data_IF_631917505353
#
_entry.id   IF_631917505353
#
_cell.length_a   1.000
_cell.length_b   1.000
_cell.length_c   1.000
_cell.angle_alpha   90.00
_cell.angle_beta   90.00
_cell.angle_gamma   90.00
#
_symmetry.space_group_name_H-M   'P 1'
#
loop_
_entity.id
_entity.type
_entity.pdbx_description
1 polymer ?
#
# COMPACT_ATOMS: atom_id res chain seq x y z
N UNK A 1 21.77 26.86 1.65
CA UNK A 1 20.92 26.47 0.48
C UNK A 1 19.82 25.80 1.21
N UNK A 2 18.52 26.27 0.80
CA UNK A 2 17.19 26.00 0.96
C UNK A 2 16.77 24.38 1.03
N UNK A 3 15.89 24.18 1.64
CA UNK A 3 15.87 22.65 1.75
C UNK A 3 15.22 22.28 0.46
N UNK A 4 14.17 22.57 0.12
CA UNK A 4 13.37 22.72 -1.29
C UNK A 4 14.39 22.26 -2.39
N UNK A 5 15.26 23.37 -2.40
CA UNK A 5 16.64 23.21 -3.39
C UNK A 5 17.30 21.92 -3.51
N UNK A 6 18.01 21.64 -2.13
CA UNK A 6 18.49 19.90 -2.05
C UNK A 6 17.47 19.10 -2.57
N UNK A 7 15.82 18.69 -2.15
CA UNK A 7 15.30 18.16 -2.28
C UNK A 7 14.88 17.94 -3.79
N UNK A 8 15.00 18.59 -4.36
CA UNK A 8 14.76 19.15 -5.96
C UNK A 8 15.60 18.37 -6.38
N UNK A 9 16.89 19.18 -6.33
CA UNK A 9 18.38 18.24 -7.04
C UNK A 9 18.08 16.90 -6.74
N UNK A 10 18.00 16.57 -5.87
CA UNK A 10 18.54 15.24 -5.19
C UNK A 10 17.17 14.19 -6.24
N UNK A 11 16.35 14.72 -5.97
CA UNK A 11 14.75 14.25 -7.59
C UNK A 11 15.50 13.98 -8.77
N UNK A 12 15.60 15.11 -9.33
CA UNK A 12 16.07 15.30 -10.11
C UNK A 12 17.15 14.65 -10.89
N UNK A 13 18.12 14.32 -9.81
CA UNK A 13 19.81 13.64 -9.86
C UNK A 13 19.20 11.73 -10.28
N UNK A 14 18.00 11.13 -9.21
CA UNK A 14 17.62 10.17 -9.05
C UNK A 14 17.15 9.63 -10.67
N UNK A 15 15.96 10.60 -11.19
CA UNK A 15 15.70 10.49 -12.17
C UNK A 15 16.55 10.58 -13.50
N UNK A 16 17.36 11.38 -13.74
CA UNK A 16 18.60 11.09 -14.70
C UNK A 16 19.48 10.02 -14.49
N UNK A 17 19.88 9.59 -13.21
CA UNK A 17 20.78 8.52 -13.33
C UNK A 17 20.42 7.24 -13.39
N UNK A 18 19.08 7.15 -12.73
CA UNK A 18 17.99 5.45 -12.50
C UNK A 18 17.25 5.11 -13.64
N UNK A 19 18.09 4.30 -14.49
CA UNK A 19 16.99 4.04 -15.84
C UNK A 19 15.72 3.25 -15.26
N UNK A 20 15.61 2.08 -14.33
CA UNK A 20 14.84 1.97 -12.85
C UNK A 20 13.53 2.40 -13.06
N UNK A 21 14.31 3.68 -11.80
CA UNK A 21 13.11 4.84 -11.53
C UNK A 21 12.54 5.66 -12.46
N UNK A 22 13.18 5.97 -13.73
CA UNK A 22 12.91 6.78 -14.86
C UNK A 22 11.62 5.99 -15.89
N UNK A 23 12.07 4.29 -16.23
CA UNK A 23 10.96 3.80 -16.46
C UNK A 23 9.91 3.85 -15.76
N UNK A 24 9.93 3.26 -14.33
CA UNK A 24 9.05 2.94 -13.49
C UNK A 24 8.17 4.27 -13.41
N UNK A 25 8.63 5.46 -13.21
CA UNK A 25 7.96 7.05 -13.19
C UNK A 25 6.69 6.93 -14.91
N UNK A 26 7.45 6.10 -15.93
CA UNK A 26 6.96 6.42 -17.32
C UNK A 26 5.78 5.74 -17.33
N UNK A 27 5.98 4.22 -16.82
CA UNK A 27 4.85 3.37 -16.83
C UNK A 27 3.42 3.52 -15.77
N UNK A 28 4.03 4.26 -14.43
CA UNK A 28 3.27 4.92 -13.60
C UNK A 28 2.69 5.87 -14.55
N UNK A 29 2.77 6.68 -15.51
CA UNK A 29 2.26 8.25 -15.65
C UNK A 29 1.36 7.62 -17.10
N UNK A 30 1.61 6.68 -17.94
CA UNK A 30 0.95 5.81 -18.84
C UNK A 30 -0.84 5.14 -17.91
N UNK A 31 -0.39 4.00 -16.89
CA UNK A 31 -1.18 3.60 -15.96
C UNK A 31 -2.34 4.81 -15.97
N UNK A 32 -1.36 6.09 -14.91
CA UNK A 32 -2.62 6.80 -14.28
C UNK A 32 -3.57 7.19 -15.32
N UNK A 33 -2.81 7.93 -16.61
CA UNK A 33 -3.53 8.80 -17.85
C UNK A 33 -4.33 7.63 -18.30
N UNK A 34 -4.25 6.28 -18.47
CA UNK A 34 -4.87 5.54 -18.83
C UNK A 34 -6.43 4.71 -17.87
N UNK A 35 -6.35 5.00 -16.72
CA UNK A 35 -7.09 4.60 -15.81
C UNK A 35 -8.24 5.98 -16.06
N UNK A 36 -7.97 7.27 -16.14
CA UNK A 36 -8.68 8.10 -16.58
C UNK A 36 -9.80 8.19 -17.38
N UNK A 37 -11.75 7.86 -16.86
CA UNK A 37 -12.14 7.87 -18.20
C UNK A 37 -11.81 7.94 -19.21
N UNK A 38 -12.03 7.84 -20.59
CA UNK A 38 -12.09 8.00 -21.70
C UNK A 38 -13.15 9.98 -22.12
N UNK A 39 -14.51 9.67 -20.97
CA UNK A 39 -15.51 10.66 -21.44
C UNK A 39 -14.82 11.80 -21.08
N UNK A 40 -13.60 12.26 -20.49
CA UNK A 40 -13.44 13.54 -20.65
C UNK A 40 -12.31 13.77 -21.49
N UNK A 41 -11.93 15.09 -21.96
CA UNK A 41 -10.84 15.23 -22.95
C UNK A 41 -9.35 14.76 -23.08
N UNK A 42 -8.75 14.45 -23.77
CA UNK A 42 -7.50 14.16 -23.31
C UNK A 42 -6.35 14.89 -22.89
N UNK A 43 -6.58 16.54 -22.93
CA UNK A 43 -5.37 17.12 -21.97
C UNK A 43 -6.31 16.99 -20.62
N UNK A 44 -7.07 17.02 -19.99
CA UNK A 44 -7.89 17.06 -19.09
C UNK A 44 -7.60 15.44 -18.41
N UNK A 45 -7.71 14.66 -18.65
CA UNK A 45 -6.95 13.07 -18.52
C UNK A 45 -5.07 13.37 -18.10
N UNK A 46 -4.68 13.93 -19.31
CA UNK A 46 -3.23 13.81 -18.96
C UNK A 46 -3.10 15.09 -17.76
N UNK A 47 -3.46 15.97 -17.09
CA UNK A 47 -3.45 17.09 -16.07
C UNK A 47 -4.00 16.23 -15.08
N UNK A 48 -5.23 15.22 -15.05
CA UNK A 48 -5.19 14.26 -13.77
C UNK A 48 -3.96 13.35 -13.45
N UNK A 49 -3.62 12.77 -14.83
CA UNK A 49 -2.57 11.52 -14.36
C UNK A 49 -1.23 12.26 -14.09
N UNK A 50 -0.39 13.30 -14.45
CA UNK A 50 0.22 14.04 -14.14
C UNK A 50 0.57 14.43 -12.32
N UNK A 51 -0.76 14.94 -12.28
CA UNK A 51 -1.17 15.27 -10.70
C UNK A 51 -1.44 14.38 -10.01
N UNK A 52 -1.51 13.27 -10.21
CA UNK A 52 -1.79 12.00 -10.00
C UNK A 52 -0.13 11.10 -9.27
N UNK A 53 0.40 11.37 -10.25
CA UNK A 53 1.93 10.95 -10.70
C UNK A 53 2.96 11.73 -9.56
N UNK A 54 2.33 12.80 -10.01
CA UNK A 54 3.08 14.48 -8.95
C UNK A 54 3.29 13.93 -7.44
N UNK A 55 1.91 13.89 -6.96
CA UNK A 55 1.62 13.30 -5.42
C UNK A 55 1.90 11.98 -4.62
N UNK A 56 2.45 10.63 -5.57
CA UNK A 56 2.86 9.88 -5.67
C UNK A 56 4.55 9.85 -5.93
N UNK A 57 4.83 10.74 -6.26
CA UNK A 57 6.53 10.95 -6.41
C UNK A 57 6.80 11.98 -5.22
N UNK A 58 6.10 12.96 -4.79
CA UNK A 58 6.52 13.82 -3.33
C UNK A 58 6.14 13.08 -2.43
N UNK A 59 5.29 11.92 -2.41
CA UNK A 59 4.60 11.17 -1.00
C UNK A 59 5.96 9.89 -1.00
N UNK A 60 6.49 9.91 -2.01
CA UNK A 60 7.65 8.82 -1.92
C UNK A 60 9.10 9.57 -1.26
N UNK A 61 8.99 10.51 -1.95
CA UNK A 61 11.12 11.39 -1.74
C UNK A 61 10.59 11.60 0.08
N UNK A 62 9.18 12.58 0.52
CA UNK A 62 8.89 12.85 2.03
C UNK A 62 9.09 11.29 2.80
N UNK A 63 8.78 10.44 2.14
CA UNK A 63 8.57 9.23 3.35
C UNK A 63 10.15 8.52 3.11
N UNK A 64 10.97 8.44 2.05
CA UNK A 64 12.58 8.20 1.84
C UNK A 64 13.09 9.25 3.04
N UNK A 65 12.73 10.58 3.29
CA UNK A 65 13.31 11.50 4.03
C UNK A 65 13.06 11.04 5.52
N UNK A 66 11.56 11.10 5.27
CA UNK A 66 11.02 10.46 7.08
C UNK A 66 12.08 9.10 7.29
N UNK A 67 12.22 8.47 6.83
CA UNK A 67 12.88 7.18 7.24
C UNK A 67 14.36 7.32 7.77
N UNK A 68 14.97 8.09 6.34
CA UNK A 68 16.46 8.83 6.60
C UNK A 68 16.44 9.26 7.99
N UNK A 69 15.87 10.81 8.38
CA UNK A 69 15.37 11.07 9.38
C UNK A 69 14.76 10.78 10.86
N UNK A 70 14.71 10.06 10.81
CA UNK A 70 13.78 8.62 11.80
C UNK A 70 15.09 7.96 12.34
N UNK A 71 15.62 7.07 11.42
CA UNK A 71 16.85 6.13 11.87
C UNK A 71 17.80 7.50 12.41
N UNK A 72 18.42 8.04 11.82
CA UNK A 72 19.07 9.20 12.55
C UNK A 72 18.98 10.08 13.74
N UNK A 73 17.80 9.99 13.96
CA UNK A 73 16.86 10.39 15.64
C UNK A 73 17.23 9.22 16.24
N UNK A 74 16.72 8.17 15.90
CA UNK A 74 16.88 6.92 16.66
C UNK A 74 18.48 6.88 17.49
N UNK A 75 19.68 6.57 16.12
CA UNK A 75 20.78 6.59 16.11
C UNK A 75 21.52 7.84 17.55
N UNK A 76 20.96 8.79 17.12
CA UNK A 76 21.37 10.24 18.31
C UNK A 76 21.50 9.91 19.38
N UNK A 77 19.36 9.57 19.75
CA UNK A 77 19.11 9.13 20.99
C UNK A 77 19.57 8.11 21.48
N UNK A 78 20.55 7.25 21.04
CA UNK A 78 20.68 6.25 21.21
C UNK A 78 20.09 4.83 21.28
N UNK A 79 18.73 4.96 20.82
CA UNK A 79 17.69 3.71 20.46
C UNK A 79 17.96 2.86 20.04
N UNK A 80 18.75 3.01 18.62
CA UNK A 80 18.97 1.83 18.19
C UNK A 80 20.90 2.09 17.89
N UNK A 81 21.86 0.75 17.32
CA UNK A 81 22.69 0.63 16.86
C UNK A 81 23.80 1.19 17.93
N UNK A 82 23.79 0.69 19.12
CA UNK A 82 23.88 0.91 20.42
C UNK A 82 25.31 -0.14 20.70
N UNK A 83 24.91 -1.50 20.31
CA UNK A 83 25.48 -2.63 20.97
C UNK A 83 26.01 -3.89 19.64
N UNK A 84 25.71 -3.69 18.41
CA UNK A 84 25.95 -3.83 16.95
C UNK A 84 25.32 -4.91 16.75
N UNK A 85 25.76 -5.90 15.79
CA UNK A 85 24.71 -6.81 15.01
C UNK A 85 24.25 -7.84 16.30
N UNK A 86 22.31 -8.33 16.11
CA UNK A 86 22.11 -8.65 16.89
C UNK A 86 21.84 -7.96 18.51
N UNK A 87 21.70 -6.58 18.74
CA UNK A 87 21.48 -6.10 19.84
C UNK A 87 19.87 -6.71 20.79
N UNK A 88 19.01 -6.98 19.90
CA UNK A 88 17.68 -7.54 20.22
C UNK A 88 17.96 -9.16 21.03
N UNK A 89 18.81 -9.62 20.40
CA UNK A 89 18.98 -11.18 21.00
C UNK A 89 19.81 -10.99 22.06
N UNK A 90 20.41 -10.22 21.88
CA UNK A 90 21.14 -9.93 23.48
C UNK A 90 20.53 -9.63 24.35
N UNK A 91 19.55 -8.48 24.10
CA UNK A 91 18.76 -8.22 25.07
C UNK A 91 17.73 -8.78 25.29
N UNK A 92 17.18 -10.03 24.77
CA UNK A 92 16.16 -10.83 24.99
C UNK A 92 17.04 -12.27 25.49
N UNK A 93 18.43 -13.04 25.26
CA UNK A 93 19.50 -13.50 26.41
C UNK A 93 19.21 -13.05 28.14
N UNK A 94 19.48 -11.73 27.61
CA UNK A 94 19.79 -10.95 29.24
C UNK A 94 18.67 -11.22 29.94
N UNK A 95 17.57 -11.03 29.43
CA UNK A 95 16.21 -11.39 30.21
C UNK A 95 14.98 -12.31 30.29
N UNK A 96 15.67 -13.79 29.43
CA UNK A 96 15.21 -14.63 29.23
C UNK A 96 15.25 -15.47 30.33
N UNK A 97 16.26 -15.37 31.41
CA UNK A 97 15.94 -16.42 32.39
C UNK A 97 14.98 -15.71 33.34
N UNK A 98 15.00 -14.56 33.31
CA UNK A 98 14.20 -13.93 35.07
C UNK A 98 12.60 -13.92 34.33
N UNK A 99 12.52 -13.85 32.82
CA UNK A 99 11.28 -14.05 32.58
C UNK A 99 10.57 -15.71 32.59
N UNK A 100 11.57 -16.66 32.19
CA UNK A 100 10.79 -18.08 31.54
C UNK A 100 12.07 -18.96 32.36
N UNK A 101 12.33 -19.18 33.56
CA UNK A 101 12.51 -20.27 34.61
C UNK A 101 12.55 -21.80 33.41
N UNK A 102 13.78 -22.12 33.11
CA UNK A 102 14.06 -23.78 32.60
C UNK A 102 14.07 -24.80 33.95
N UNK A 103 13.31 -24.98 34.69
CA UNK A 103 13.23 -26.36 35.62
C UNK A 103 13.86 -27.65 35.44
N UNK A 104 13.97 -27.90 34.12
CA UNK A 104 14.00 -29.41 33.58
C UNK A 104 15.28 -28.99 32.71
N UNK A 105 15.67 -28.33 32.62
CA UNK A 105 17.30 -28.08 31.61
C UNK A 105 16.71 -28.09 30.35
N UNK A 106 15.67 -28.38 29.89
CA UNK A 106 15.60 -28.72 28.24
C UNK A 106 16.06 -28.32 27.51
N UNK A 107 15.98 -26.49 27.73
CA UNK A 107 16.78 -25.21 26.95
C UNK A 107 18.32 -25.92 26.56
N UNK A 108 18.69 -26.00 27.82
CA UNK A 108 20.71 -26.17 27.49
C UNK A 108 20.71 -27.67 26.71
N UNK A 109 19.67 -28.70 26.88
CA UNK A 109 19.76 -30.01 25.99
C UNK A 109 19.62 -28.98 24.61
N UNK A 110 18.77 -28.29 24.20
CA UNK A 110 18.38 -27.79 22.83
C UNK A 110 19.51 -27.21 22.04
N UNK A 111 19.95 -26.10 23.09
CA UNK A 111 20.93 -25.27 22.83
C UNK A 111 22.72 -26.14 22.33
N UNK A 112 22.52 -27.01 22.78
CA UNK A 112 23.56 -27.99 22.43
C UNK A 112 23.98 -28.37 20.95
N UNK A 113 22.98 -28.39 20.36
CA UNK A 113 22.58 -28.29 18.81
C UNK A 113 23.05 -27.31 17.94
N UNK A 114 23.07 -26.36 18.90
CA UNK A 114 23.90 -24.67 18.06
C UNK A 114 22.63 -24.52 16.54
N UNK A 115 21.46 -24.96 16.32
CA UNK A 115 20.43 -24.56 15.42
C UNK A 115 19.25 -23.52 16.30
N UNK A 116 18.88 -24.36 17.03
CA UNK A 116 17.82 -23.30 18.10
C UNK A 116 18.29 -21.87 18.03
N UNK A 117 20.01 -21.96 18.98
CA UNK A 117 20.04 -20.40 19.34
C UNK A 117 20.63 -19.35 17.83
N UNK A 118 20.92 -19.95 16.92
CA UNK A 118 21.01 -19.58 15.46
C UNK A 118 19.93 -18.89 14.70
N UNK A 119 18.78 -19.83 14.70
CA UNK A 119 17.49 -19.76 14.68
C UNK A 119 16.91 -18.54 14.97
N UNK A 120 17.07 -18.61 16.37
CA UNK A 120 16.04 -17.43 17.20
C UNK A 120 17.27 -15.91 16.58
N UNK A 121 17.92 -15.72 16.70
CA UNK A 121 18.56 -14.94 16.35
C UNK A 121 19.06 -13.93 15.09
N UNK A 122 18.76 -15.34 14.10
CA UNK A 122 18.19 -14.50 12.67
C UNK A 122 17.08 -14.50 12.59
N UNK A 123 16.22 -14.80 13.04
CA UNK A 123 14.77 -14.12 13.47
C UNK A 123 14.26 -13.17 13.68
N UNK A 124 14.74 -13.07 14.73
CA UNK A 124 15.10 -11.57 15.76
C UNK A 124 15.60 -10.93 14.91
N UNK A 125 16.64 -10.94 14.45
CA UNK A 125 17.41 -10.29 13.62
C UNK A 125 16.27 -9.50 12.51
N UNK A 126 15.31 -9.87 11.80
CA UNK A 126 14.80 -9.59 10.73
C UNK A 126 13.70 -9.06 11.30
N UNK A 127 13.32 -8.65 12.56
CA UNK A 127 11.98 -8.29 12.40
C UNK A 127 12.22 -7.00 13.37
N UNK A 128 14.14 -7.04 13.76
CA UNK A 128 14.46 -6.02 14.07
C UNK A 128 15.41 -4.50 12.72
N UNK A 129 14.29 -4.28 12.19
CA UNK A 129 14.94 -4.25 10.36
C UNK A 129 15.42 -2.86 10.92
N UNK A 130 15.44 -1.98 11.66
CA UNK A 130 15.36 -0.41 11.56
C UNK A 130 17.39 -0.65 12.40
N UNK A 131 17.70 -1.62 13.20
CA UNK A 131 18.71 -2.10 13.49
C UNK A 131 19.72 -3.04 12.74
N UNK A 132 19.22 -3.33 11.78
CA UNK A 132 20.12 -4.25 10.89
C UNK A 132 20.03 -2.90 9.68
N UNK A 133 19.89 -1.96 9.56
CA UNK A 133 19.99 -0.98 8.70
C UNK A 133 20.86 -0.07 9.25
N UNK A 134 20.52 0.78 10.30
CA UNK A 134 21.34 1.44 10.95
C UNK A 134 22.55 0.69 11.94
N UNK A 135 22.99 0.05 12.52
CA UNK A 135 23.97 -0.98 12.92
C UNK A 135 24.74 -1.79 12.20
N UNK A 136 24.08 -2.40 11.34
CA UNK A 136 24.59 -3.24 10.28
C UNK A 136 25.65 -2.56 8.93
N UNK A 137 24.76 -1.76 8.39
CA UNK A 137 24.74 -1.55 6.97
C UNK A 137 24.80 0.19 7.17
N UNK A 138 24.77 0.75 7.66
CA UNK A 138 25.05 2.57 7.45
C UNK A 138 26.07 2.91 7.94
N UNK A 139 26.62 2.15 9.23
CA UNK A 139 27.98 2.51 9.46
C UNK A 139 28.85 2.06 9.02
N UNK A 140 29.23 1.33 7.93
CA UNK A 140 29.96 0.92 7.00
C UNK A 140 29.60 1.54 5.43
N UNK A 141 28.71 2.14 5.24
CA UNK A 141 28.74 2.11 4.29
C UNK A 141 29.10 4.22 4.23
N UNK A 142 28.76 4.83 5.41
CA UNK A 142 29.28 6.03 5.73
C UNK A 142 30.86 5.81 5.92
N UNK A 143 31.45 5.24 6.37
CA UNK A 143 32.99 5.11 6.30
C UNK A 143 33.72 4.41 5.31
N UNK A 144 32.75 3.86 4.42
CA UNK A 144 33.59 3.18 3.30
C UNK A 144 33.20 3.08 1.78
N UNK A 145 32.07 3.79 1.90
CA UNK A 145 31.21 3.72 1.12
C UNK A 145 30.49 2.35 0.47
N UNK A 146 29.09 2.52 -0.28
CA UNK A 146 28.09 1.37 -0.72
C UNK A 146 28.84 0.00 -1.37
N UNK A 147 30.12 0.20 -2.19
CA UNK A 147 30.81 -0.50 -2.61
C UNK A 147 31.54 -1.17 -1.75
N UNK A 148 31.85 -1.25 -0.84
CA UNK A 148 32.51 -1.79 0.34
C UNK A 148 31.85 -2.75 0.87
N UNK A 149 30.64 -3.24 0.79
CA UNK A 149 29.67 -4.02 1.25
C UNK A 149 29.28 -5.41 0.67
N UNK A 150 29.72 -6.44 0.75
CA UNK A 150 29.32 -7.29 0.56
C UNK A 150 28.45 -7.94 -0.15
N UNK A 151 28.07 -8.43 -1.12
CA UNK A 151 27.10 -9.16 -1.92
C UNK A 151 25.62 -9.37 -1.12
N UNK A 152 25.86 -10.38 -0.34
CA UNK A 152 25.31 -10.55 0.95
C UNK A 152 24.40 -9.69 1.54
N UNK A 153 25.54 -8.34 1.98
CA UNK A 153 25.20 -7.33 2.61
C UNK A 153 24.25 -6.82 2.35
N UNK A 154 24.72 -6.13 0.78
CA UNK A 154 23.93 -5.54 0.05
C UNK A 154 22.31 -5.86 -0.49
N UNK A 155 21.70 -7.43 -0.50
CA UNK A 155 20.64 -7.82 -0.57
C UNK A 155 20.00 -7.68 0.60
N UNK A 156 20.74 -8.12 1.91
CA UNK A 156 19.94 -7.82 3.21
C UNK A 156 19.53 -6.08 3.40
N UNK A 157 20.54 -5.37 3.46
CA UNK A 157 19.97 -4.30 3.02
C UNK A 157 19.09 -3.62 2.11
N UNK A 158 19.40 -3.83 1.05
CA UNK A 158 18.17 -3.49 0.25
C UNK A 158 16.77 -3.76 0.24
N UNK A 159 16.68 -4.97 0.60
CA UNK A 159 15.75 -6.17 1.47
C UNK A 159 14.56 -5.13 2.61
N UNK A 160 15.87 -4.98 3.87
CA UNK A 160 15.38 -4.36 4.96
C UNK A 160 14.90 -3.49 4.60
N UNK A 161 15.37 -2.02 3.96
CA UNK A 161 15.06 -1.10 3.67
C UNK A 161 13.38 -1.23 2.58
N UNK A 162 13.53 -1.80 1.62
CA UNK A 162 12.07 -2.09 1.16
C UNK A 162 11.09 -2.83 2.68
N UNK A 163 11.56 -3.27 2.96
CA UNK A 163 10.41 -3.82 4.04
C UNK A 163 9.91 -2.60 4.61
N UNK A 164 10.68 -1.88 5.36
CA UNK A 164 10.24 -1.05 5.81
C UNK A 164 9.74 0.13 5.49
N UNK A 165 9.86 0.59 4.03
CA UNK A 165 9.58 1.37 2.95
C UNK A 165 8.37 1.03 2.88
N UNK A 166 8.00 -0.69 2.16
CA UNK A 166 6.46 -1.15 1.97
C UNK A 166 5.48 -0.74 3.30
N UNK A 167 5.96 -1.27 4.41
CA UNK A 167 4.81 -1.31 5.67
C UNK A 167 4.51 0.49 5.90
N UNK A 168 5.42 1.66 6.05
CA UNK A 168 5.26 2.74 5.50
C UNK A 168 4.19 3.42 4.88
N UNK A 169 4.79 2.72 3.25
CA UNK A 169 4.40 3.51 2.01
C UNK A 169 2.81 3.06 2.05
N UNK A 170 2.30 1.69 2.68
CA UNK A 170 0.69 1.45 2.74
C UNK A 170 -0.01 2.63 2.72
N UNK A 171 -0.01 3.13 4.58
CA UNK A 171 -1.15 3.94 4.71
C UNK A 171 -0.82 5.55 3.84
N UNK A 172 0.27 5.70 3.29
CA UNK A 172 0.13 7.29 2.53
C UNK A 172 -0.05 6.87 1.00
N UNK A 173 0.20 5.80 0.76
CA UNK A 173 -0.72 5.21 -0.34
C UNK A 173 -2.02 5.42 -0.73
N UNK A 174 -2.37 4.64 0.30
CA UNK A 174 -3.65 4.85 0.30
C UNK A 174 -4.51 5.96 0.61
N UNK A 175 -4.18 7.03 1.55
CA UNK A 175 -4.13 8.64 1.62
C UNK A 175 -4.00 9.20 0.20
N UNK A 176 -3.07 8.91 -0.26
CA UNK A 176 -3.14 9.72 -2.29
C UNK A 176 -4.76 9.26 -2.77
N UNK A 177 -4.63 7.64 -2.70
CA UNK A 177 -5.01 7.23 -3.49
C UNK A 177 -6.33 7.66 -3.32
N UNK A 178 -7.34 7.60 -1.63
CA UNK A 178 -8.34 8.22 -1.17
C UNK A 178 -8.75 9.54 -1.54
N UNK A 179 -7.71 10.69 -1.54
CA UNK A 179 -7.73 12.16 -1.18
C UNK A 179 -7.95 12.05 -3.01
N UNK A 180 -7.27 11.55 -3.91
CA UNK A 180 -7.35 11.64 -5.53
C UNK A 180 -8.74 11.35 -5.89
N UNK A 181 -9.14 10.18 -5.47
CA UNK A 181 -10.70 9.67 -5.47
C UNK A 181 -11.84 10.86 -5.20
N UNK A 182 -11.09 11.13 -3.78
CA UNK A 182 -12.53 12.07 -3.35
C UNK A 182 -12.44 13.37 -3.40
N UNK A 183 -11.26 13.41 -4.65
CA UNK A 183 -11.82 15.36 -5.31
C UNK A 183 -12.00 14.43 -6.64
N UNK A 184 -11.95 13.43 -6.97
CA UNK A 184 -12.49 13.15 -8.28
C UNK A 184 -14.09 13.16 -8.41
N UNK A 185 -14.97 12.51 -7.47
CA UNK A 185 -16.01 12.44 -7.20
C UNK A 185 -16.64 13.86 -6.80
N UNK A 186 -16.30 14.56 -6.17
CA UNK A 186 -16.87 15.54 -5.37
C UNK A 186 -16.58 16.67 -6.45
N UNK A 187 -15.55 17.15 -7.08
CA UNK A 187 -15.08 18.33 -8.02
C UNK A 187 -15.44 18.10 -9.44
N UNK A 188 -14.55 16.93 -9.54
CA UNK A 188 -14.83 16.58 -11.22
C UNK A 188 -15.86 15.34 -11.98
N UNK A 189 -16.56 15.14 -10.96
CA UNK A 189 -17.74 14.09 -10.99
C UNK A 189 -17.79 12.90 -12.07
N UNK A 190 -15.80 12.68 -11.35
CA UNK A 190 -15.60 11.25 -12.22
C UNK A 190 -15.45 10.02 -11.25
N UNK A 191 -15.18 8.92 -11.89
CA UNK A 191 -14.12 7.78 -10.88
C UNK A 191 -16.01 7.19 -9.99
N UNK A 192 -17.27 7.88 -10.47
CA UNK A 192 -17.99 6.89 -9.52
C UNK A 192 -18.14 5.25 -9.21
N UNK A 193 -17.96 5.26 -10.84
CA UNK A 193 -18.12 3.19 -10.69
C UNK A 193 -16.86 3.10 -9.52
N UNK A 194 -15.41 3.14 -9.97
CA UNK A 194 -14.46 2.56 -8.92
C UNK A 194 -14.30 3.19 -7.58
N UNK A 195 -15.04 4.68 -7.68
CA UNK A 195 -14.65 4.68 -5.87
C UNK A 195 -15.81 3.82 -5.29
N UNK A 196 -17.24 3.64 -5.97
CA UNK A 196 -18.25 3.19 -5.06
C UNK A 196 -18.46 1.51 -5.22
N UNK A 197 -17.45 0.91 -6.15
CA UNK A 197 -16.98 -0.36 -6.67
C UNK A 197 -16.96 -0.94 -5.22
N UNK A 198 -16.38 -0.99 -4.25
CA UNK A 198 -16.47 -1.50 -2.97
C UNK A 198 -17.23 -0.79 -1.45
N UNK A 199 -17.78 0.11 -2.06
CA UNK A 199 -18.73 0.64 -1.09
C UNK A 199 -20.04 -0.11 -1.64
N UNK A 200 -20.64 -1.67 -0.73
CA UNK A 200 -20.83 -3.02 -0.46
C UNK A 200 -22.33 -2.06 -0.30
N UNK A 201 -23.70 -1.09 -0.94
CA UNK A 201 -24.71 -0.74 -0.50
C UNK A 201 -25.46 -1.85 -0.26
N UNK A 202 -25.90 -2.39 1.22
CA UNK A 202 -26.38 -3.60 1.60
C UNK A 202 -28.37 -3.54 0.94
N UNK A 203 -28.86 -1.91 0.11
CA UNK A 203 -29.68 -1.91 -0.04
C UNK A 203 -30.09 -2.36 -1.31
N UNK A 204 -28.74 -2.24 -2.00
CA UNK A 204 -29.24 -2.50 -3.55
C UNK A 204 -28.58 -4.11 -3.98
N UNK A 205 -29.55 -5.00 -4.36
CA UNK A 205 -28.91 -6.33 -4.81
C UNK A 205 -29.39 -6.32 -6.39
N UNK A 206 -28.30 -6.49 -7.59
CA UNK A 206 -28.70 -6.80 -8.78
C UNK A 206 -27.97 -8.18 -9.11
N UNK A 207 -29.16 -9.07 -10.02
CA UNK A 207 -28.59 -9.98 -10.50
C UNK A 207 -28.28 -9.74 -11.80
N UNK A 208 -27.36 -10.40 -12.46
CA UNK A 208 -26.91 -10.17 -13.64
C UNK A 208 -26.66 -11.61 -13.97
N UNK A 209 -27.58 -11.96 -15.10
CA UNK A 209 -27.47 -13.08 -16.07
C UNK A 209 -26.84 -12.94 -17.50
N UNK A 210 -26.13 -13.84 -17.63
CA UNK A 210 -25.39 -13.89 -19.31
C UNK A 210 -25.61 -15.03 -19.76
N UNK A 211 -27.03 -14.84 -21.07
CA UNK A 211 -27.07 -16.32 -21.75
C UNK A 211 -26.15 -15.97 -23.15
N UNK A 212 -25.66 -16.84 -23.55
CA UNK A 212 -25.28 -17.34 -25.01
C UNK A 212 -26.22 -17.92 -25.85
N UNK A 213 -26.70 -17.01 -26.65
CA UNK A 213 -27.46 -18.09 -27.51
C UNK A 213 -26.62 -18.94 -28.11
N UNK A 214 -27.05 -20.12 -29.29
CA UNK A 214 -26.53 -20.80 -30.12
C UNK A 214 -25.86 -19.92 -31.33
N UNK A 215 -26.39 -19.27 -31.54
CA UNK A 215 -26.38 -17.70 -32.93
C UNK A 215 -25.28 -16.79 -32.56
N UNK A 216 -24.29 -17.08 -31.47
CA UNK A 216 -23.50 -16.23 -30.97
C UNK A 216 -24.09 -15.14 -30.63
N UNK A 217 -24.66 -14.81 -30.21
CA UNK A 217 -25.47 -13.73 -29.64
C UNK A 217 -25.58 -13.29 -27.70
N UNK A 218 -24.81 -12.59 -27.65
CA UNK A 218 -25.04 -12.11 -26.26
C UNK A 218 -26.38 -11.56 -25.64
N UNK A 219 -27.13 -12.41 -24.75
CA UNK A 219 -27.96 -11.60 -23.64
C UNK A 219 -27.89 -11.50 -22.91
N UNK A 220 -27.75 -9.99 -21.73
CA UNK A 220 -27.68 -10.00 -20.41
C UNK A 220 -28.91 -9.02 -20.19
N UNK A 221 -29.33 -10.55 -18.98
CA UNK A 221 -30.60 -9.97 -17.99
C UNK A 221 -29.78 -9.39 -16.90
N UNK A 222 -30.46 -7.92 -16.70
CA UNK A 222 -29.94 -7.70 -15.12
C UNK A 222 -31.08 -7.46 -14.49
N UNK A 223 -31.29 -7.70 -13.49
CA UNK A 223 -32.48 -7.53 -12.35
C UNK A 223 -32.00 -6.81 -11.29
N UNK A 224 -32.28 -5.71 -10.92
CA UNK A 224 -31.76 -4.71 -9.76
C UNK A 224 -33.35 -4.27 -9.37
N UNK A 225 -32.94 -4.85 -7.70
CA UNK A 225 -33.98 -4.27 -6.86
C UNK A 225 -33.48 -2.89 -5.88
N UNK A 226 -34.05 -2.00 -6.22
CA UNK A 226 -33.68 -0.72 -5.80
C UNK A 226 -33.46 -0.47 -4.30
N UNK A 227 -34.46 -1.60 -3.42
CA UNK A 227 -35.01 -1.36 -1.98
C UNK A 227 -35.43 -3.22 -1.29
N UNK A 228 -34.80 -3.26 -0.59
CA UNK A 228 -35.12 -5.49 -0.12
C UNK A 228 -36.26 -4.91 1.10
N UNK A 229 -37.25 -5.05 1.02
CA UNK A 229 -38.57 -4.77 1.95
C UNK A 229 -38.56 -5.18 3.01
N UNK A 230 -37.67 -6.37 3.27
CA UNK A 230 -37.55 -6.91 4.88
C UNK A 230 -37.09 -5.99 5.76
N UNK A 231 -35.98 -4.56 5.61
CA UNK A 231 -35.20 -3.86 6.39
C UNK A 231 -35.85 -2.86 6.29
N UNK A 232 -37.16 -2.55 5.31
CA UNK A 232 -38.21 -1.19 5.82
C UNK A 232 -38.46 -1.55 7.22
N UNK A 233 -38.83 -2.88 7.82
CA UNK A 233 -40.10 -2.85 8.89
C UNK A 233 -39.11 -2.47 10.21
N UNK A 234 -38.05 -2.27 9.91
CA UNK A 234 -36.50 -1.69 10.50
C UNK A 234 -36.54 -0.43 10.78
N UNK A 235 -36.85 0.41 9.83
CA UNK A 235 -36.79 1.82 9.38
C UNK A 235 -38.44 2.39 9.36
N UNK A 236 -39.46 1.77 9.30
CA UNK A 236 -40.66 2.54 9.28
C UNK A 236 -40.75 2.83 11.13
N UNK A 237 -40.41 1.92 11.89
CA UNK A 237 -40.46 2.20 13.09
C UNK A 237 -39.57 3.39 13.35
N UNK A 238 -38.70 4.01 12.92
CA UNK A 238 -38.16 5.27 12.73
C UNK A 238 -38.92 6.09 12.06
N UNK A 239 -39.34 5.88 10.63
CA UNK A 239 -40.11 6.75 9.89
C UNK A 239 -41.67 7.17 10.47
N UNK A 240 -42.41 6.38 11.38
CA UNK A 240 -43.79 7.03 11.51
C UNK A 240 -43.49 8.26 12.52
N UNK A 241 -42.45 8.82 12.17
CA UNK A 241 -42.05 10.12 12.86
C UNK A 241 -41.62 11.32 11.84
N UNK A 242 -41.69 10.82 10.57
CA UNK A 242 -41.34 11.79 9.08
C UNK A 242 -42.10 11.50 8.20
N UNK A 243 -43.25 11.59 8.00
CA UNK A 243 -44.30 11.26 6.74
C UNK A 243 -43.60 11.47 5.37
N UNK A 244 -43.14 10.87 4.76
CA UNK A 244 -42.90 10.76 2.92
C UNK A 244 -41.85 9.76 2.29
N UNK A 245 -43.02 9.36 1.25
CA UNK A 245 -42.45 8.72 -0.13
C UNK A 245 -42.32 6.92 -0.11
N UNK A 246 -42.98 6.84 -1.34
CA UNK A 246 -43.84 5.55 -1.63
C UNK A 246 -42.97 4.83 -3.02
N UNK A 247 -42.99 4.00 -2.95
CA UNK A 247 -43.09 3.16 -4.76
C UNK A 247 -41.57 2.67 -4.65
N UNK A 248 -41.41 0.97 -4.41
CA UNK A 248 -40.19 0.17 -5.42
C UNK A 248 -40.48 0.36 -6.97
N UNK A 249 -39.46 0.68 -7.55
CA UNK A 249 -39.04 0.43 -8.65
C UNK A 249 -38.00 -0.75 -9.01
N UNK A 250 -39.07 -1.49 -9.66
CA UNK A 250 -38.37 -2.58 -10.80
C UNK A 250 -38.08 -1.95 -12.01
N UNK A 251 -36.59 -2.06 -12.28
CA UNK A 251 -36.13 -1.69 -13.48
C UNK A 251 -35.02 -2.69 -14.10
N UNK A 252 -36.09 -2.88 -14.91
CA UNK A 252 -35.90 -4.03 -16.04
C UNK A 252 -35.21 -3.43 -17.40
N UNK A 253 -34.32 -3.69 -17.68
CA UNK A 253 -33.21 -3.12 -18.79
C UNK A 253 -33.39 -4.50 -19.58
N UNK A 254 -33.92 -4.70 -20.86
CA UNK A 254 -33.24 -5.58 -21.76
C UNK A 254 -32.45 -4.44 -22.50
N UNK A 255 -31.07 -5.08 -22.72
CA UNK A 255 -30.29 -4.47 -23.83
C UNK A 255 -29.89 -5.52 -24.52
N UNK A 256 -30.28 -5.56 -26.05
CA UNK A 256 -29.76 -6.25 -26.99
C UNK A 256 -28.50 -5.54 -27.32
N UNK A 257 -27.06 -6.68 -27.35
CA UNK A 257 -25.85 -5.84 -27.59
C UNK A 257 -25.62 -6.67 -28.92
N UNK A 258 -25.62 -6.05 -30.85
CA UNK A 258 -25.20 -6.87 -31.57
C UNK A 258 -23.81 -7.07 -31.73
N UNK A 259 -23.20 -7.99 -32.24
CA UNK A 259 -21.82 -8.29 -32.64
C UNK A 259 -20.78 -7.68 -32.46
N UNK A 260 -20.35 -7.60 -31.18
CA UNK A 260 -18.40 -7.44 -31.12
C UNK A 260 -17.48 -7.77 -32.22
N UNK A 261 -17.75 -8.73 -32.81
CA UNK A 261 -17.03 -9.34 -34.02
C UNK A 261 -16.90 -9.71 -34.71
N UNK A 262 -17.02 -9.07 -35.81
CA UNK A 262 -16.25 -9.50 -37.28
C UNK A 262 -14.80 -9.54 -38.04
#
# INVERSE_FOLDING_TARGET
>A
MSFFGTVWNSFVYILKHSFVTLTGVVLLLIASIAFVPSKLARKKRAIIGILHVSAHLASALILMLLLELGLETCIQHKLIATSGYHSLYQWYRSVESEHFPDPTGLRERIEQFGFYPACIKYLMSAFDIPEVIAAATRTNICKNGIQSLSRGGAIIYYASVFLFFWVSSTPVVSLVFGSYLYICINWLHIHFDEAFSSLRIANYKSFTRFHINPDDDLEVFTLAIDTVHWMLNRLKAIEELDGQFTSVRLIVIFEHVPRIFG
#
